data_IF_016623957993
#
_entry.id   IF_016623957993
#
_cell.length_a   1.000
_cell.length_b   1.000
_cell.length_c   1.000
_cell.angle_alpha   90.00
_cell.angle_beta   90.00
_cell.angle_gamma   90.00
#
_symmetry.space_group_name_H-M   'P 1'
#
loop_
_entity.id
_entity.type
_entity.pdbx_description
1 polymer ?
#
# COMPACT_ATOMS: atom_id res chain seq x y z
N UNK A 1 -5.41 -1.71 22.59
CA UNK A 1 -4.33 -2.06 23.20
C UNK A 1 -4.35 -2.32 24.58
N UNK A 2 -4.05 -3.73 25.52
CA UNK A 2 -3.76 -3.68 27.06
C UNK A 2 -2.90 -1.99 27.13
N UNK A 3 -2.40 -1.72 28.43
CA UNK A 3 -2.23 -0.53 28.84
C UNK A 3 -0.65 -0.89 28.98
N UNK A 4 -0.48 -1.94 29.16
CA UNK A 4 0.97 -2.42 29.30
C UNK A 4 2.01 -2.52 27.48
N UNK A 5 0.97 -2.50 26.68
CA UNK A 5 1.74 -3.13 25.11
C UNK A 5 1.63 -1.45 24.66
N UNK A 6 3.09 -1.40 24.45
CA UNK A 6 3.44 -0.22 23.15
C UNK A 6 3.16 -1.26 21.77
N UNK A 7 2.78 -0.41 20.47
CA UNK A 7 2.73 -0.98 19.28
C UNK A 7 3.45 0.20 18.69
N UNK A 8 4.61 -0.33 17.77
CA UNK A 8 5.31 0.69 16.95
C UNK A 8 5.29 0.28 15.60
N UNK A 9 5.16 0.76 14.40
CA UNK A 9 5.76 0.39 13.12
C UNK A 9 6.76 0.63 12.61
N UNK A 10 7.57 -0.33 12.45
CA UNK A 10 9.25 -0.60 11.73
C UNK A 10 8.82 0.83 10.54
N UNK A 11 8.26 0.84 10.10
CA UNK A 11 8.14 1.18 8.60
C UNK A 11 7.12 2.57 8.54
N UNK A 12 7.63 3.49 7.96
CA UNK A 12 6.42 5.12 7.88
C UNK A 12 6.70 5.33 6.42
N UNK A 13 5.37 5.82 5.82
CA UNK A 13 5.08 6.28 4.39
C UNK A 13 6.10 5.12 3.03
N UNK A 14 6.48 4.00 3.52
CA UNK A 14 7.74 2.92 2.87
C UNK A 14 8.79 3.27 2.99
N UNK A 15 9.41 3.90 3.97
CA UNK A 15 10.58 4.14 4.40
C UNK A 15 11.11 3.53 5.89
N UNK A 16 12.35 3.06 6.26
CA UNK A 16 12.56 2.76 7.78
C UNK A 16 12.53 3.27 8.98
N UNK A 17 11.58 3.48 9.85
CA UNK A 17 11.41 4.41 11.03
C UNK A 17 12.39 3.90 12.36
N UNK A 18 12.66 2.75 11.89
CA UNK A 18 12.86 2.35 13.47
C UNK A 18 14.01 0.84 12.76
N UNK A 19 14.97 1.01 12.63
CA UNK A 19 15.73 -0.52 11.88
C UNK A 19 15.44 -1.72 13.10
N UNK A 20 15.89 -1.24 14.69
CA UNK A 20 16.25 -2.35 15.07
C UNK A 20 15.16 -3.08 15.39
N UNK A 21 13.26 -2.33 15.44
CA UNK A 21 12.44 -3.01 15.23
C UNK A 21 11.76 -3.58 13.87
N UNK A 22 12.93 -3.31 12.72
CA UNK A 22 12.01 -3.43 11.23
C UNK A 22 13.25 -5.08 11.65
N UNK A 23 14.36 -5.29 11.95
CA UNK A 23 15.52 -6.14 12.22
C UNK A 23 14.70 -7.62 13.19
N UNK A 24 13.65 -7.05 14.11
CA UNK A 24 13.09 -8.03 14.71
C UNK A 24 12.00 -8.53 13.65
N UNK A 25 10.87 -7.94 13.28
CA UNK A 25 9.82 -7.81 12.41
C UNK A 25 10.73 -8.94 11.37
N UNK A 26 11.54 -8.86 10.57
CA UNK A 26 12.23 -9.42 9.65
C UNK A 26 12.31 -10.57 10.09
N UNK A 27 13.45 -10.94 11.31
CA UNK A 27 13.37 -12.39 11.80
C UNK A 27 12.66 -13.46 11.83
N UNK A 28 11.74 -12.78 12.65
CA UNK A 28 10.05 -13.54 13.04
C UNK A 28 9.15 -13.86 11.55
N UNK A 29 9.76 -13.11 10.43
CA UNK A 29 8.80 -13.41 9.75
C UNK A 29 10.21 -14.58 8.60
N UNK A 30 11.13 -14.68 8.46
CA UNK A 30 11.87 -15.36 7.54
C UNK A 30 11.84 -16.43 8.94
N UNK A 31 12.13 -16.74 10.42
CA UNK A 31 11.75 -17.73 10.85
C UNK A 31 10.36 -18.51 10.44
N UNK A 32 9.22 -17.79 10.26
CA UNK A 32 8.12 -18.83 9.84
C UNK A 32 8.09 -19.47 8.38
N UNK A 33 8.93 -18.43 7.75
CA UNK A 33 8.89 -18.81 6.16
C UNK A 33 9.94 -19.64 5.86
N UNK A 34 10.95 -20.03 6.71
CA UNK A 34 12.48 -20.44 5.87
C UNK A 34 12.86 -22.06 6.81
N UNK A 35 11.37 -22.56 7.14
CA UNK A 35 11.70 -23.74 7.85
C UNK A 35 12.88 -25.02 6.99
N UNK A 36 13.04 -24.73 5.75
CA UNK A 36 13.86 -26.05 5.78
C UNK A 36 15.07 -25.38 4.25
N UNK A 37 15.85 -23.95 4.79
CA UNK A 37 17.07 -23.49 4.00
C UNK A 37 18.08 -23.76 4.41
N UNK A 38 18.59 -24.58 3.64
CA UNK A 38 20.19 -25.13 3.94
C UNK A 38 20.77 -24.04 3.93
N UNK A 39 20.52 -23.71 2.85
CA UNK A 39 21.31 -22.54 2.32
C UNK A 39 21.32 -21.27 2.57
N UNK A 40 22.25 -19.84 2.69
CA UNK A 40 21.67 -18.78 3.12
C UNK A 40 21.13 -17.86 2.03
N UNK A 41 19.90 -17.49 1.97
CA UNK A 41 19.18 -16.90 0.78
C UNK A 41 19.59 -15.44 1.43
N UNK A 42 18.90 -15.16 -0.38
CA UNK A 42 19.52 -14.08 -0.79
C UNK A 42 17.99 -12.88 -0.10
N UNK A 43 17.79 -11.90 0.34
CA UNK A 43 17.50 -11.07 0.89
C UNK A 43 17.06 -9.75 -0.37
N UNK A 44 16.14 -9.85 -0.93
CA UNK A 44 15.30 -8.75 -2.00
C UNK A 44 14.28 -7.75 -1.69
N UNK A 45 14.50 -6.37 -1.06
CA UNK A 45 14.02 -5.40 -0.79
C UNK A 45 13.52 -4.62 -1.99
N UNK A 46 12.01 -4.81 -2.10
CA UNK A 46 11.02 -3.81 -3.28
C UNK A 46 10.87 -2.31 -2.46
N UNK A 47 11.86 -1.70 -3.11
CA UNK A 47 12.17 -0.36 -2.71
C UNK A 47 11.38 0.77 -3.25
N UNK A 48 11.15 1.93 -3.38
CA UNK A 48 11.11 3.49 -3.96
C UNK A 48 11.92 3.44 -4.75
N UNK A 49 11.76 4.37 -6.40
CA UNK A 49 12.72 4.74 -7.19
C UNK A 49 13.80 5.71 -6.56
N UNK A 50 12.78 6.89 -6.05
CA UNK A 50 13.90 7.86 -5.75
C UNK A 50 13.92 8.09 -4.23
N UNK A 51 15.04 6.65 -4.14
CA UNK A 51 15.42 6.73 -2.46
C UNK A 51 16.46 7.49 -2.88
N UNK A 52 17.04 7.93 -1.29
CA UNK A 52 18.37 8.81 -1.06
C UNK A 52 19.30 7.69 -0.66
N UNK A 53 20.63 7.90 -0.86
CA UNK A 53 21.33 6.79 -0.64
C UNK A 53 21.55 6.74 1.42
N UNK A 54 20.98 7.63 2.05
CA UNK A 54 20.67 7.35 3.67
C UNK A 54 19.39 6.28 3.34
N UNK A 55 18.80 6.02 2.97
CA UNK A 55 17.74 5.75 3.27
C UNK A 55 18.39 3.84 2.84
N UNK A 56 19.18 4.01 1.30
CA UNK A 56 19.66 2.86 0.79
C UNK A 56 20.22 2.15 1.89
N UNK A 57 21.24 2.80 2.30
CA UNK A 57 22.43 2.38 3.76
C UNK A 57 21.21 2.09 5.14
N UNK A 58 20.33 2.44 5.37
CA UNK A 58 19.05 1.59 6.41
C UNK A 58 19.42 0.24 5.81
N UNK A 59 18.66 0.07 4.69
CA UNK A 59 18.03 -1.18 4.18
C UNK A 59 19.38 -1.80 4.61
N UNK A 60 20.92 -1.47 3.81
CA UNK A 60 22.12 -2.68 3.86
C UNK A 60 22.16 -2.86 5.76
N UNK A 61 21.87 -1.89 6.37
CA UNK A 61 22.45 -2.27 7.77
C UNK A 61 21.38 -3.06 8.29
N UNK A 62 20.05 -3.07 8.07
CA UNK A 62 19.16 -4.10 8.73
C UNK A 62 20.36 -5.68 8.68
N UNK A 63 20.64 -5.65 7.33
CA UNK A 63 21.31 -6.71 6.87
C UNK A 63 22.73 -7.20 7.33
N UNK A 64 23.38 -6.06 7.97
CA UNK A 64 24.89 -6.48 8.29
C UNK A 64 24.14 -6.66 9.88
N UNK A 65 23.28 -6.20 10.19
CA UNK A 65 22.96 -6.43 11.79
C UNK A 65 22.34 -7.93 12.31
N UNK A 66 22.94 -8.45 13.70
CA UNK A 66 22.09 -9.66 13.89
C UNK A 66 22.36 -10.62 13.14
N UNK A 67 21.37 -11.50 13.01
CA UNK A 67 21.16 -12.64 12.43
C UNK A 67 21.15 -12.69 10.60
N UNK A 68 20.99 -11.76 10.30
CA UNK A 68 21.30 -11.15 8.93
C UNK A 68 22.86 -10.92 8.38
N UNK A 69 23.74 -11.24 9.21
CA UNK A 69 25.18 -10.67 9.24
C UNK A 69 26.00 -11.34 8.09
N UNK A 70 25.48 -12.54 7.50
CA UNK A 70 26.37 -12.84 6.21
C UNK A 70 24.81 -13.48 5.26
N UNK A 71 23.91 -12.51 5.12
CA UNK A 71 23.22 -12.88 4.17
C UNK A 71 23.65 -11.75 3.12
N UNK A 72 23.23 -11.73 1.69
CA UNK A 72 23.30 -10.99 0.87
C UNK A 72 21.85 -10.53 0.30
N UNK A 73 22.05 -8.74 0.28
CA UNK A 73 20.42 -8.01 0.20
C UNK A 73 20.99 -7.23 -1.28
N UNK A 74 19.97 -7.43 -1.48
CA UNK A 74 19.33 -6.77 -3.10
C UNK A 74 18.58 -5.51 -2.92
N UNK A 75 18.56 -4.55 -3.19
CA UNK A 75 17.58 -3.25 -3.45
C UNK A 75 17.00 -3.79 -4.89
N UNK A 76 15.64 -3.27 -5.30
CA UNK A 76 14.65 -3.78 -6.32
C UNK A 76 13.74 -2.51 -6.30
N UNK A 77 14.36 -1.86 -7.28
CA UNK A 77 13.10 -0.77 -7.39
C UNK A 77 11.30 -1.46 -7.77
N UNK A 78 10.76 -0.74 -7.14
CA UNK A 78 9.30 -1.56 -6.84
C UNK A 78 8.47 -1.77 -7.97
N UNK A 79 8.62 -1.00 -8.88
CA UNK A 79 7.45 -0.87 -10.33
C UNK A 79 8.61 -2.20 -11.23
N UNK A 80 9.82 -2.37 -10.65
CA UNK A 80 10.18 -3.63 -11.68
C UNK A 80 9.75 -4.97 -11.06
N UNK A 81 9.63 -5.15 -9.45
CA UNK A 81 8.94 -6.28 -8.90
C UNK A 81 8.21 -6.37 -8.64
N UNK A 82 6.74 -5.20 -8.98
CA UNK A 82 5.68 -5.42 -9.08
C UNK A 82 5.30 -5.77 -10.66
N UNK A 83 6.08 -5.40 -11.80
CA UNK A 83 6.02 -6.08 -13.13
C UNK A 83 6.68 -7.15 -13.25
N UNK A 84 7.36 -7.64 -12.61
CA UNK A 84 7.70 -9.43 -12.49
C UNK A 84 6.56 -9.53 -11.59
N UNK A 85 5.93 -9.31 -10.89
CA UNK A 85 4.85 -10.09 -10.12
C UNK A 85 3.68 -10.21 -11.30
N UNK A 86 3.33 -8.91 -12.03
CA UNK A 86 2.29 -9.05 -13.67
C UNK A 86 2.52 -10.25 -13.80
N UNK A 87 3.84 -10.22 -14.48
CA UNK A 87 4.47 -11.09 -15.56
C UNK A 87 4.57 -10.79 -17.24
N UNK A 88 4.53 -8.81 -16.90
CA UNK A 88 5.22 -8.14 -17.66
C UNK A 88 6.00 -8.30 -18.32
N UNK A 89 6.82 -8.73 -19.58
CA UNK A 89 7.94 -8.86 -20.13
C UNK A 89 8.92 -7.35 -20.06
N UNK A 90 9.36 -7.09 -19.24
CA UNK A 90 10.77 -5.95 -18.80
C UNK A 90 11.50 -5.58 -19.97
N UNK A 91 12.49 -6.46 -20.08
CA UNK A 91 12.81 -6.65 -21.67
C UNK A 91 12.28 -5.91 -22.90
N UNK A 92 10.99 -6.42 -22.80
CA UNK A 92 10.87 -6.56 -24.19
C UNK A 92 9.40 -5.14 -24.32
N UNK A 93 8.87 -4.94 -23.09
CA UNK A 93 8.12 -3.23 -22.79
C UNK A 93 8.38 -2.37 -23.52
N UNK A 94 7.58 -1.88 -24.76
CA UNK A 94 7.62 -0.49 -25.09
C UNK A 94 7.57 0.56 -24.08
N UNK A 95 6.46 0.31 -23.00
CA UNK A 95 5.81 1.16 -22.55
C UNK A 95 4.41 0.77 -21.70
N UNK A 96 4.46 -0.23 -20.01
CA UNK A 96 3.78 -0.36 -19.55
C UNK A 96 3.59 0.24 -18.16
N UNK A 97 2.36 0.89 -18.18
CA UNK A 97 2.24 1.74 -16.75
C UNK A 97 1.31 0.72 -15.76
N UNK A 98 1.80 0.61 -14.24
CA UNK A 98 2.18 0.30 -13.18
C UNK A 98 1.48 1.21 -12.27
N UNK A 99 0.23 0.91 -11.61
CA UNK A 99 -0.43 1.82 -10.31
C UNK A 99 -0.60 1.05 -9.63
N UNK A 100 0.17 0.78 -7.92
CA UNK A 100 0.28 0.17 -7.19
C UNK A 100 -0.23 0.87 -5.80
N UNK A 101 -1.64 0.38 -5.54
CA UNK A 101 -2.21 1.54 -4.48
C UNK A 101 -2.22 0.30 -2.97
N UNK A 102 -1.06 0.36 -2.15
CA UNK A 102 -0.36 0.35 -1.07
C UNK A 102 -1.28 0.83 0.11
N UNK A 103 -0.92 0.57 0.84
CA UNK A 103 -1.53 0.62 2.20
C UNK A 103 -1.29 2.12 2.90
N UNK A 104 -0.61 2.93 2.72
CA UNK A 104 -0.08 4.49 3.39
C UNK A 104 -0.29 5.24 1.63
N UNK A 105 0.47 5.04 0.66
CA UNK A 105 0.52 4.95 -0.70
C UNK A 105 0.38 4.38 -1.61
N UNK A 106 -0.34 5.55 -3.20
CA UNK A 106 -0.09 4.80 -4.28
C UNK A 106 1.49 4.99 -5.55
N UNK A 107 1.60 4.36 -5.93
CA UNK A 107 2.82 4.56 -6.94
C UNK A 107 2.82 4.14 -8.24
N UNK A 108 2.58 5.07 -9.15
CA UNK A 108 2.44 5.49 -10.23
C UNK A 108 3.34 5.34 -11.32
N UNK A 109 3.99 4.20 -12.12
CA UNK A 109 5.16 4.00 -12.59
C UNK A 109 4.82 3.85 -14.26
N UNK A 110 6.18 4.41 -14.60
CA UNK A 110 6.45 3.74 -16.36
C UNK A 110 7.47 3.00 -16.53
N UNK A 111 7.49 1.92 -17.06
CA UNK A 111 8.51 1.18 -17.57
C UNK A 111 8.66 0.89 -18.62
N UNK A 112 9.99 0.96 -19.22
CA UNK A 112 10.09 1.02 -21.21
C UNK A 112 11.68 0.24 -21.34
N UNK A 113 11.59 -0.17 -22.04
CA UNK A 113 13.85 -0.65 -22.37
C UNK A 113 14.56 -0.95 -21.38
N UNK A 114 14.02 -1.56 -20.33
CA UNK A 114 14.19 -2.58 -20.07
C UNK A 114 14.27 -1.22 -18.00
N UNK A 115 13.85 -0.02 -18.47
CA UNK A 115 14.00 0.53 -16.64
C UNK A 115 13.04 1.56 -16.46
N UNK A 116 12.54 1.54 -15.11
CA UNK A 116 12.08 2.53 -14.84
C UNK A 116 11.94 3.86 -15.90
N UNK A 117 11.12 4.49 -16.30
CA UNK A 117 11.21 5.74 -17.01
C UNK A 117 10.93 7.36 -16.22
N UNK A 118 9.82 7.07 -15.37
CA UNK A 118 9.09 7.75 -14.45
C UNK A 118 8.36 7.10 -13.21
N UNK A 119 8.46 7.65 -12.55
CA UNK A 119 7.78 7.47 -11.02
C UNK A 119 7.05 8.44 -10.35
N UNK A 120 6.06 8.42 -9.49
CA UNK A 120 5.49 8.98 -8.87
C UNK A 120 5.26 8.41 -7.98
N UNK A 121 5.10 9.15 -6.16
CA UNK A 121 4.22 8.75 -4.99
C UNK A 121 3.62 9.68 -4.54
N UNK A 122 2.32 9.06 -4.40
CA UNK A 122 1.25 9.66 -3.60
C UNK A 122 0.69 9.64 -2.43
N UNK A 123 0.48 10.31 -1.03
CA UNK A 123 -0.05 9.63 0.27
C UNK A 123 -1.22 9.82 0.08
N UNK A 124 -1.81 8.60 -0.76
CA UNK A 124 -3.28 7.91 -0.89
C UNK A 124 -3.10 6.88 -0.78
N UNK A 125 -3.71 6.02 0.15
CA UNK A 125 -3.80 4.22 -0.11
C UNK A 125 -4.38 4.18 1.06
N UNK A 126 -4.49 2.88 1.08
CA UNK A 126 -5.95 2.03 2.02
C UNK A 126 -6.22 2.32 3.12
N UNK A 127 -5.33 2.85 4.03
CA UNK A 127 -5.20 3.05 5.28
C UNK A 127 -6.07 4.93 5.25
N UNK A 128 -5.85 5.50 3.97
CA UNK A 128 -6.56 6.78 3.99
C UNK A 128 -7.83 6.93 3.97
N UNK A 129 -8.43 5.65 3.15
CA UNK A 129 -9.47 5.35 2.20
C UNK A 129 -9.97 4.61 4.16
N UNK A 130 -9.67 3.94 4.32
CA UNK A 130 -9.77 3.43 6.16
C UNK A 130 -10.35 5.03 7.14
N UNK A 131 -9.42 6.06 7.47
CA UNK A 131 -9.81 6.92 7.89
C UNK A 131 -11.25 8.11 7.22
N UNK A 132 -11.06 7.77 5.98
CA UNK A 132 -12.69 8.26 5.53
C UNK A 132 -13.51 8.05 5.89
N UNK A 133 -13.46 6.92 5.64
CA UNK A 133 -14.56 5.81 6.01
C UNK A 133 -15.11 6.07 7.85
N UNK A 134 -14.00 6.10 8.38
CA UNK A 134 -14.64 6.28 9.96
C UNK A 134 -15.12 7.76 10.14
N UNK A 135 -14.18 8.68 9.12
CA UNK A 135 -15.18 10.74 9.73
C UNK A 135 -16.12 10.10 8.86
N UNK A 136 -16.46 9.65 8.16
CA UNK A 136 -17.54 9.68 7.59
C UNK A 136 -18.97 9.38 8.04
N UNK A 137 -18.59 7.63 9.31
CA UNK A 137 -19.45 7.10 9.91
C UNK A 137 -19.71 8.07 11.05
N UNK A 138 -18.80 8.62 11.88
CA UNK A 138 -18.54 9.73 13.12
C UNK A 138 -19.60 11.13 12.15
N UNK A 139 -18.88 11.81 11.25
CA UNK A 139 -19.96 12.82 11.13
C UNK A 139 -21.31 12.60 11.14
N UNK A 140 -21.94 11.20 9.82
CA UNK A 140 -23.28 11.25 9.81
C UNK A 140 -24.11 10.67 10.47
N UNK A 141 -23.86 9.77 11.71
CA UNK A 141 -24.14 9.08 12.46
C UNK A 141 -23.79 9.56 13.71
N UNK A 142 -23.17 9.86 14.34
CA UNK A 142 -22.47 10.19 15.18
C UNK A 142 -21.81 8.75 16.28
N UNK A 143 -21.17 7.78 15.65
CA UNK A 143 -20.46 6.96 15.29
C UNK A 143 -19.29 6.71 15.51
N UNK A 144 -18.80 6.00 16.58
CA UNK A 144 -17.28 5.81 16.21
C UNK A 144 -17.20 4.46 15.73
N UNK A 145 -16.41 4.41 14.81
CA UNK A 145 -15.96 2.97 15.23
C UNK A 145 -14.66 2.82 15.06
N UNK A 146 -13.47 1.41 15.08
CA UNK A 146 -12.11 1.50 15.04
C UNK A 146 -11.70 1.51 13.26
N UNK A 147 -10.59 1.90 13.32
CA UNK A 147 -9.71 1.94 11.97
C UNK A 147 -9.93 0.59 11.75
N UNK A 148 -9.76 -0.57 12.62
CA UNK A 148 -9.45 -2.04 12.34
C UNK A 148 -11.32 -2.31 11.55
N UNK A 149 -12.18 -2.11 12.18
CA UNK A 149 -13.77 -2.24 11.70
C UNK A 149 -13.64 -1.45 10.40
N UNK A 150 -13.33 -0.13 10.17
CA UNK A 150 -13.68 0.71 8.97
C UNK A 150 -12.10 0.18 7.70
N UNK A 151 -11.62 -0.83 7.83
CA UNK A 151 -10.85 -1.25 7.29
C UNK A 151 -11.35 -2.99 7.02
N UNK A 152 -12.42 -3.46 7.51
CA UNK A 152 -13.23 -4.41 7.47
C UNK A 152 -14.57 -4.64 6.34
N UNK A 153 -14.85 -3.00 6.89
CA UNK A 153 -16.42 -2.62 6.14
C UNK A 153 -15.63 -1.89 4.30
N UNK A 154 -14.62 -1.47 4.77
CA UNK A 154 -14.11 -1.10 3.33
C UNK A 154 -13.89 -2.49 2.12
N UNK A 155 -13.43 -3.42 2.70
CA UNK A 155 -12.86 -4.92 2.28
C UNK A 155 -14.26 -5.87 1.57
N UNK A 156 -15.29 -5.25 2.55
CA UNK A 156 -16.05 -6.07 2.44
C UNK A 156 -17.93 -5.37 1.68
N UNK A 157 -17.64 -4.21 1.84
CA UNK A 157 -18.93 -3.00 0.88
C UNK A 157 -18.99 -2.04 0.13
N UNK A 158 -16.83 -1.80 -0.15
CA UNK A 158 -16.77 -1.14 -1.37
C UNK A 158 -17.38 -1.68 -2.85
N UNK A 159 -17.65 -1.31 -3.12
CA UNK A 159 -17.94 -1.36 -4.60
C UNK A 159 -18.51 -0.20 -5.65
N UNK A 160 -17.07 0.47 -6.10
CA UNK A 160 -17.61 1.80 -6.97
C UNK A 160 -18.08 1.48 -8.41
N UNK A 161 -18.71 0.48 -8.73
CA UNK A 161 -19.74 0.00 -9.60
C UNK A 161 -21.05 -0.07 -9.69
N UNK A 162 -21.21 0.17 -7.90
CA UNK A 162 -22.65 -0.05 -7.77
C UNK A 162 -23.53 -1.44 -8.08
N UNK A 163 -22.98 -2.28 -8.33
CA UNK A 163 -23.28 -3.84 -8.75
C UNK A 163 -24.00 -3.98 -7.69
N UNK A 164 -23.61 -4.06 -6.58
CA UNK A 164 -24.21 -4.99 -4.99
C UNK A 164 -24.58 -3.88 -4.21
N UNK A 165 -26.00 -3.61 -3.75
CA UNK A 165 -26.52 -3.49 -2.75
C UNK A 165 -26.36 -4.16 -1.07
N UNK A 166 -25.16 -3.99 -1.00
CA UNK A 166 -24.63 -4.60 0.19
C UNK A 166 -24.83 -3.79 1.53
N UNK A 167 -24.92 -4.67 2.74
CA UNK A 167 -25.25 -4.26 4.32
C UNK A 167 -24.43 -4.86 5.79
N UNK A 168 -24.06 -4.18 6.27
CA UNK A 168 -23.65 -5.05 7.78
C UNK A 168 -24.02 -4.22 8.89
N UNK A 169 -23.89 -5.32 9.46
CA UNK A 169 -24.49 -4.57 11.16
C UNK A 169 -22.89 -4.39 12.16
N UNK A 170 -22.38 -3.56 12.14
CA UNK A 170 -21.42 -3.21 13.17
C UNK A 170 -21.54 -2.82 14.50
N UNK A 171 -20.53 -3.02 15.52
CA UNK A 171 -20.88 -2.81 17.13
C UNK A 171 -19.66 -1.68 17.15
N UNK A 172 -20.47 -0.31 17.47
CA UNK A 172 -19.09 0.98 17.61
C UNK A 172 -19.88 1.78 19.16
N UNK A 173 -19.07 2.98 18.63
CA UNK A 173 -19.67 3.39 20.72
C UNK A 173 -20.43 4.54 19.79
N UNK A 174 -22.28 4.78 20.28
CA UNK A 174 -22.87 5.71 20.29
C UNK A 174 -22.23 7.27 21.01
N UNK A 175 -21.74 8.18 20.02
CA UNK A 175 -20.75 9.51 20.19
C UNK A 175 -21.57 10.14 21.57
N UNK A 176 -22.89 10.44 21.36
CA UNK A 176 -23.57 11.44 22.43
C UNK A 176 -24.08 10.31 23.64
N UNK A 177 -24.66 9.35 24.00
CA UNK A 177 -24.59 8.55 24.72
C UNK A 177 -22.89 8.53 25.60
N UNK A 178 -22.16 7.62 24.58
CA UNK A 178 -21.20 7.11 25.17
C UNK A 178 -21.43 5.47 25.28
N UNK A 179 -22.05 5.07 24.49
CA UNK A 179 -22.93 3.79 24.87
C UNK A 179 -22.30 3.07 24.10
N UNK A 180 -22.04 1.17 23.72
CA UNK A 180 -21.83 0.50 22.80
C UNK A 180 -23.26 0.12 21.76
N UNK A 181 -23.19 0.41 21.03
CA UNK A 181 -24.65 0.11 20.01
C UNK A 181 -24.17 -0.51 18.56
N UNK A 182 -25.55 -1.40 18.55
CA UNK A 182 -25.38 -1.85 16.91
C UNK A 182 -25.66 -0.79 15.90
N UNK A 183 -25.08 -0.81 14.76
CA UNK A 183 -25.79 -0.05 13.55
C UNK A 183 -25.50 -0.62 12.11
N UNK A 184 -26.16 -0.54 11.22
CA UNK A 184 -26.68 -1.25 9.75
C UNK A 184 -25.41 0.10 9.33
N UNK A 185 -24.33 -0.71 8.32
CA UNK A 185 -23.75 0.19 7.50
C UNK A 185 -23.58 -0.10 5.99
N UNK A 186 -24.05 0.56 4.81
CA UNK A 186 -23.98 0.06 3.52
C UNK A 186 -23.17 0.53 2.89
N UNK A 187 -23.47 -0.34 1.43
CA UNK A 187 -22.53 -0.18 0.17
C UNK A 187 -21.91 1.07 0.16
N UNK A 188 -23.46 1.77 -0.43
CA UNK A 188 -23.61 3.33 -0.36
C UNK A 188 -22.74 4.28 0.70
N UNK A 189 -22.52 3.91 1.20
CA UNK A 189 -22.51 5.08 2.63
C UNK A 189 -20.66 4.64 2.47
N UNK A 190 -20.18 3.64 1.98
CA UNK A 190 -18.72 3.23 1.95
C UNK A 190 -18.12 3.92 0.86
N UNK A 191 -18.52 3.42 -0.48
CA UNK A 191 -18.82 4.27 -1.70
C UNK A 191 -18.51 5.87 -1.49
N UNK A 192 -19.29 6.60 -0.87
CA UNK A 192 -19.19 7.84 -0.90
C UNK A 192 -18.34 8.67 0.20
N UNK A 193 -17.85 7.30 1.30
CA UNK A 193 -16.86 8.21 2.01
C UNK A 193 -15.57 7.86 1.22
N UNK A 194 -15.37 7.27 0.45
CA UNK A 194 -13.79 6.60 -0.43
C UNK A 194 -13.52 7.93 -2.19
N UNK A 195 -15.50 8.29 -2.42
CA UNK A 195 -15.12 8.44 -3.51
C UNK A 195 -14.07 9.96 -4.32
N UNK A 196 -14.09 10.64 -3.16
CA UNK A 196 -13.33 11.46 -3.51
C UNK A 196 -11.96 11.26 -3.89
N UNK A 197 -11.13 10.23 -2.83
CA UNK A 197 -9.72 9.76 -2.65
C UNK A 197 -9.78 8.79 -4.02
N UNK A 198 -10.36 8.38 -4.73
CA UNK A 198 -10.35 7.25 -5.35
C UNK A 198 -10.43 8.50 -6.60
N UNK A 199 -11.29 9.41 -6.51
CA UNK A 199 -10.83 10.76 -7.70
C UNK A 199 -10.11 11.02 -8.02
N UNK A 200 -9.39 11.88 -6.58
CA UNK A 200 -7.93 11.90 -6.82
C UNK A 200 -7.17 11.11 -6.94
N UNK A 201 -6.60 10.26 -7.37
CA UNK A 201 -5.99 9.07 -7.38
C UNK A 201 -6.11 8.86 -9.03
N UNK A 202 -7.24 8.94 -9.75
CA UNK A 202 -7.45 8.86 -10.99
C UNK A 202 -7.17 10.21 -11.42
N UNK A 203 -7.11 11.39 -11.24
CA UNK A 203 -6.52 12.45 -11.43
C UNK A 203 -5.19 12.46 -11.60
N UNK A 204 -4.40 11.94 -10.49
CA UNK A 204 -3.03 11.78 -10.62
C UNK A 204 -2.78 11.02 -11.84
N UNK A 205 -3.12 10.06 -12.02
CA UNK A 205 -2.65 9.06 -12.60
C UNK A 205 -2.97 9.80 -14.00
N UNK A 206 -4.35 10.65 -14.49
CA UNK A 206 -4.12 11.53 -15.80
C UNK A 206 -3.13 12.11 -15.72
N UNK A 207 -2.92 13.33 -15.07
CA UNK A 207 -1.52 13.72 -14.79
C UNK A 207 -0.44 13.31 -15.30
N UNK A 208 -0.09 12.00 -14.82
CA UNK A 208 0.88 11.46 -14.63
C UNK A 208 1.26 11.30 -16.51
N UNK A 209 0.08 10.53 -16.82
CA UNK A 209 0.16 9.89 -18.19
C UNK A 209 0.42 11.51 -19.51
N UNK A 210 -0.19 12.85 -19.27
CA UNK A 210 0.31 13.85 -19.46
C UNK A 210 1.53 14.41 -19.93
N UNK A 211 2.43 13.30 -18.58
CA UNK A 211 3.47 13.97 -18.49
C UNK A 211 4.77 12.67 -19.01
N UNK A 212 4.03 11.81 -19.59
CA UNK A 212 5.05 10.48 -20.23
C UNK A 212 5.04 11.21 -21.41
N UNK A 213 6.34 10.62 -21.94
CA UNK A 213 6.87 10.77 -23.40
C UNK A 213 5.29 10.42 -24.46
N UNK A 214 5.56 11.20 -25.04
CA UNK A 214 3.94 11.00 -26.34
C UNK A 214 4.74 9.59 -27.19
N UNK A 215 5.54 9.06 -27.40
CA UNK A 215 5.89 7.66 -27.59
C UNK A 215 4.83 6.31 -27.29
N UNK A 216 5.73 6.66 -25.52
CA UNK A 216 5.36 5.77 -24.59
C UNK A 216 3.85 5.87 -24.15
N UNK A 217 3.20 6.89 -24.04
CA UNK A 217 2.18 6.93 -24.19
C UNK A 217 0.99 6.54 -25.45
N UNK A 218 1.15 6.83 -26.22
CA UNK A 218 0.29 5.86 -27.34
C UNK A 218 0.74 4.15 -26.74
N UNK A 219 1.93 4.00 -26.52
CA UNK A 219 1.66 2.62 -26.00
C UNK A 219 1.35 2.03 -24.91
N UNK A 220 0.77 2.61 -24.00
CA UNK A 220 0.46 2.51 -22.78
C UNK A 220 -1.66 2.62 -22.89
N UNK A 221 -1.44 3.59 -23.98
CA UNK A 221 -3.13 3.65 -24.46
C UNK A 221 -3.93 2.55 -25.02
N UNK A 222 -2.59 1.38 -25.74
CA UNK A 222 -2.72 0.33 -26.56
C UNK A 222 -2.94 -1.02 -25.49
N UNK A 223 -2.08 -0.52 -24.61
CA UNK A 223 -1.86 -1.93 -23.84
C UNK A 223 -2.62 -1.91 -22.57
N UNK A 224 -2.99 -0.56 -21.77
CA UNK A 224 -3.30 0.10 -21.03
C UNK A 224 -2.81 -0.01 -19.61
N UNK A 225 -3.29 -0.15 -18.47
CA UNK A 225 -2.67 0.08 -16.87
C UNK A 225 -2.96 -0.85 -16.21
N UNK A 226 -2.03 -1.34 -15.22
CA UNK A 226 -1.84 -2.41 -14.90
C UNK A 226 -1.91 -2.49 -13.23
#
# INVERSE_FOLDING_TARGET
>A
NPANITVSSPMSNGMIANIGHLEILLHNLLEKTSRNSGSHPVIYFAVPVDMTEIEKRAYYSVAQSGRFRKRKVLLVERPVADAFALGIPIIKTRGSMIVNIGAATTEISVIADSRVIISKIIPLGGDHFNQEILNNIRRRNNFFVSLRTAGRLKTSLADLKQERKLARKIVGVDCVSGLPRERIVTSTTINESILSSVKEIAEEIRTFLDRTPPQIHKVILAEGIY
#
